data_IF_758755926779
#
_entry.id   IF_758755926779
#
_cell.length_a   1.000
_cell.length_b   1.000
_cell.length_c   1.000
_cell.angle_alpha   90.00
_cell.angle_beta   90.00
_cell.angle_gamma   90.00
#
_symmetry.space_group_name_H-M   'P 1'
#
loop_
_entity.id
_entity.type
_entity.pdbx_description
1 polymer ?
#
# COMPACT_ATOMS: atom_id res chain seq x y z
N UNK A 1 -1.88 6.01 9.07
CA UNK A 1 -2.40 5.49 8.22
C UNK A 1 -1.48 5.17 7.25
N UNK A 2 -0.61 6.16 6.96
CA UNK A 2 0.58 5.81 5.87
C UNK A 2 1.78 5.31 6.77
N UNK A 3 2.35 5.19 8.03
CA UNK A 3 3.02 4.14 8.88
C UNK A 3 2.12 2.62 8.59
N UNK A 4 1.20 2.44 8.61
CA UNK A 4 0.75 1.25 8.32
C UNK A 4 0.97 0.84 7.03
N UNK A 5 0.57 1.46 6.02
CA UNK A 5 1.20 1.03 4.84
C UNK A 5 2.28 1.00 4.35
N UNK A 6 3.49 1.77 4.88
CA UNK A 6 4.67 1.44 5.03
C UNK A 6 5.38 0.51 5.23
N UNK A 7 5.18 -0.20 6.45
CA UNK A 7 4.97 -1.48 7.22
C UNK A 7 4.65 -2.28 6.77
N UNK A 8 3.30 -2.52 6.04
CA UNK A 8 2.88 -3.55 5.28
C UNK A 8 3.11 -3.68 3.76
N UNK A 9 4.01 -2.69 3.09
CA UNK A 9 5.08 -2.44 1.99
C UNK A 9 6.24 -3.08 2.32
N UNK A 10 6.99 -2.68 2.69
CA UNK A 10 8.38 -2.99 3.42
C UNK A 10 8.59 -4.05 3.93
N UNK A 11 7.57 -4.77 5.19
CA UNK A 11 7.97 -5.81 6.09
C UNK A 11 6.46 -6.41 6.09
N UNK A 12 5.81 -6.90 5.42
CA UNK A 12 4.73 -7.67 5.32
C UNK A 12 4.41 -8.56 6.41
N UNK A 13 5.99 -9.82 6.48
CA UNK A 13 5.69 -10.60 7.37
C UNK A 13 5.81 -10.28 8.54
N UNK A 14 6.12 -8.68 9.15
CA UNK A 14 6.08 -8.30 10.36
C UNK A 14 4.70 -7.78 10.86
N UNK A 15 3.36 -8.31 10.25
CA UNK A 15 2.27 -7.92 10.28
C UNK A 15 1.18 -7.85 12.08
N UNK A 16 1.21 -7.47 12.80
CA UNK A 16 0.62 -7.52 14.19
C UNK A 16 -0.73 -7.28 14.43
N UNK A 17 -1.80 -7.48 15.10
CA UNK A 17 -2.67 -7.22 15.54
C UNK A 17 -2.86 -5.78 15.70
N UNK A 18 -1.96 -5.50 16.83
CA UNK A 18 -1.75 -3.81 17.24
C UNK A 18 -1.12 -3.09 16.15
N UNK A 19 -1.30 -3.24 14.87
CA UNK A 19 -1.31 -2.07 13.38
C UNK A 19 -2.44 -1.74 13.25
N UNK A 20 -3.06 -2.93 13.27
CA UNK A 20 -4.51 -2.24 13.18
C UNK A 20 -5.56 -1.88 13.70
N UNK A 21 -5.23 -2.25 15.11
CA UNK A 21 -5.67 -1.65 16.31
C UNK A 21 -5.59 0.39 16.55
N UNK A 22 -4.09 0.34 16.18
CA UNK A 22 -3.45 1.71 16.28
C UNK A 22 -4.09 2.26 15.15
N UNK A 23 -4.35 1.73 13.80
CA UNK A 23 -5.61 2.30 12.82
C UNK A 23 -7.20 3.12 13.62
N UNK A 24 -7.74 1.83 13.97
CA UNK A 24 -8.91 1.64 14.74
C UNK A 24 -8.79 3.35 15.65
N UNK A 25 -7.72 2.96 16.89
CA UNK A 25 -7.74 3.99 17.58
C UNK A 25 -7.35 5.63 16.95
N UNK A 26 -7.12 5.76 16.02
CA UNK A 26 -6.94 7.02 14.94
C UNK A 26 -8.05 6.87 14.08
N UNK A 27 -9.28 6.63 14.35
CA UNK A 27 -10.50 7.56 14.02
C UNK A 27 -11.25 6.43 12.55
N UNK A 28 -10.00 5.41 11.82
CA UNK A 28 -10.71 4.35 11.13
C UNK A 28 -11.21 3.61 11.41
N UNK A 29 -12.69 3.39 10.56
CA UNK A 29 -13.38 2.24 10.67
C UNK A 29 -12.80 0.80 10.18
N UNK A 30 -13.65 -0.34 10.26
CA UNK A 30 -13.02 -1.49 9.63
C UNK A 30 -13.27 -1.93 7.83
N UNK A 31 -14.30 -1.04 7.91
CA UNK A 31 -14.20 -0.50 6.12
C UNK A 31 -13.06 0.41 5.92
N UNK A 32 -13.03 1.00 6.34
CA UNK A 32 -11.42 2.24 5.59
C UNK A 32 -10.03 1.60 5.85
N UNK A 33 -9.98 0.76 7.01
CA UNK A 33 -8.78 0.08 6.68
C UNK A 33 -8.98 -1.27 5.91
N UNK A 34 -10.10 -2.05 5.88
CA UNK A 34 -9.93 -2.95 4.31
C UNK A 34 -9.59 -1.70 3.01
N UNK A 35 -9.74 -0.72 3.13
CA UNK A 35 -9.45 0.18 1.63
C UNK A 35 -7.93 0.30 1.62
N UNK A 36 -7.54 0.70 3.06
CA UNK A 36 -6.03 0.99 2.91
C UNK A 36 -5.11 0.06 2.87
N UNK A 37 -5.68 -1.57 3.18
CA UNK A 37 -5.20 -2.57 3.17
C UNK A 37 -5.14 -3.39 1.26
N UNK A 38 -6.17 -2.43 0.88
CA UNK A 38 -6.46 -3.18 -0.37
C UNK A 38 -5.95 -2.52 -1.56
N UNK A 39 -5.56 -1.54 -1.63
CA UNK A 39 -5.03 -0.03 -2.14
C UNK A 39 -3.10 -0.48 -1.78
N UNK A 40 -2.94 -0.32 -0.75
CA UNK A 40 -1.73 -1.09 -0.38
C UNK A 40 -1.23 -2.06 -1.05
N UNK A 41 -2.29 -3.40 -1.00
CA UNK A 41 -1.93 -4.45 -1.92
C UNK A 41 -1.85 -4.25 -2.97
N UNK A 42 -2.95 -3.68 -4.08
CA UNK A 42 -2.87 -3.15 -5.43
C UNK A 42 -1.69 -2.52 -5.68
N UNK A 43 -1.25 -1.82 -5.35
CA UNK A 43 0.08 -0.97 -5.49
C UNK A 43 1.25 -1.60 -5.27
N UNK A 44 1.14 -2.50 -4.22
CA UNK A 44 2.27 -3.71 -4.04
C UNK A 44 2.47 -4.79 -5.69
N UNK A 45 1.10 -4.85 -6.00
CA UNK A 45 0.96 -6.03 -7.44
C UNK A 45 1.72 -5.21 -8.32
N UNK A 46 1.01 -4.49 -8.84
CA UNK A 46 1.31 -3.47 -9.75
C UNK A 46 2.61 -3.03 -9.83
N UNK A 47 3.59 -2.55 -9.03
CA UNK A 47 4.72 -2.04 -8.84
C UNK A 47 5.12 -3.19 -9.13
N UNK A 48 4.83 -4.26 -9.06
CA UNK A 48 5.76 -5.75 -8.99
C UNK A 48 5.83 -5.89 -10.56
N UNK A 49 4.76 -6.00 -11.00
CA UNK A 49 4.46 -6.57 -12.47
C UNK A 49 5.19 -5.12 -13.27
N UNK A 50 4.93 -4.06 -13.05
CA UNK A 50 5.97 -2.76 -13.92
C UNK A 50 7.38 -2.59 -14.10
N UNK A 51 8.13 -2.53 -12.80
CA UNK A 51 9.36 -2.65 -11.85
C UNK A 51 10.12 -4.11 -12.54
N UNK A 52 9.29 -5.47 -12.31
CA UNK A 52 9.47 -6.74 -12.45
C UNK A 52 10.28 -7.00 -14.19
N UNK A 53 9.19 -6.67 -14.82
CA UNK A 53 8.77 -6.45 -16.21
C UNK A 53 9.61 -5.67 -16.92
N UNK A 54 9.88 -4.22 -16.55
CA UNK A 54 10.72 -3.15 -16.98
C UNK A 54 9.45 -2.38 -17.79
N UNK A 55 7.80 -2.26 -16.82
CA UNK A 55 7.08 -1.27 -18.18
C UNK A 55 7.82 0.31 -17.88
N UNK A 56 8.02 0.31 -19.08
CA UNK A 56 8.20 2.26 -19.51
C UNK A 56 6.99 2.91 -18.64
N UNK A 57 6.85 4.02 -18.39
CA UNK A 57 6.03 4.91 -18.71
C UNK A 57 5.15 5.20 -19.95
N UNK A 58 4.51 5.67 -19.99
CA UNK A 58 3.88 6.62 -21.55
C UNK A 58 4.51 7.57 -21.34
N UNK A 59 4.60 7.34 -22.83
CA UNK A 59 5.50 9.28 -23.86
C UNK A 59 4.75 10.36 -22.71
N UNK A 60 3.47 10.68 -22.48
CA UNK A 60 2.97 11.58 -22.04
C UNK A 60 3.43 12.02 -20.89
N UNK A 61 4.18 11.49 -20.27
CA UNK A 61 4.90 11.98 -19.39
C UNK A 61 6.02 12.41 -18.93
N UNK A 62 6.67 12.61 -20.45
CA UNK A 62 8.05 12.71 -20.60
C UNK A 62 7.92 14.91 -20.98
N UNK A 63 6.61 15.31 -21.52
CA UNK A 63 6.56 16.32 -22.02
C UNK A 63 6.56 17.66 -20.59
N UNK A 64 7.36 17.57 -19.42
CA UNK A 64 7.51 18.65 -18.89
C UNK A 64 8.56 19.00 -18.26
#
# INVERSE_FOLDING_TARGET
>A
MLDYVVKLTKEPWSMVKADVIALRESGFSDVAILDIVQVTGYYAYVNRLADGLGVELESIWDEN
#
